data_IF_812603045433
#
_entry.id   IF_812603045433
#
_cell.length_a   1.000
_cell.length_b   1.000
_cell.length_c   1.000
_cell.angle_alpha   90.00
_cell.angle_beta   90.00
_cell.angle_gamma   90.00
#
_symmetry.space_group_name_H-M   'P 1'
#
loop_
_entity.id
_entity.type
_entity.pdbx_description
1 polymer ?
#
# COMPACT_ATOMS: atom_id res chain seq x y z
N UNK A 1 -23.37 13.22 6.60
CA UNK A 1 -22.81 12.64 5.02
C UNK A 1 -22.75 11.43 4.27
N UNK A 2 -23.97 11.94 3.19
CA UNK A 2 -23.87 10.60 2.74
C UNK A 2 -23.49 10.79 1.39
N UNK A 3 -22.04 10.27 0.64
CA UNK A 3 -22.00 10.96 -0.19
C UNK A 3 -22.44 9.74 -1.19
N UNK A 4 -23.08 9.98 -1.79
CA UNK A 4 -24.14 9.35 -3.44
C UNK A 4 -22.83 9.35 -4.39
N UNK A 5 -22.79 8.21 -4.23
CA UNK A 5 -22.02 6.97 -5.03
C UNK A 5 -22.92 6.58 -6.13
N UNK A 6 -23.15 8.20 -7.10
CA UNK A 6 -23.50 7.99 -8.41
C UNK A 6 -22.54 7.49 -9.43
N UNK A 7 -21.94 6.23 -9.49
CA UNK A 7 -20.85 5.83 -10.05
C UNK A 7 -21.55 6.00 -11.34
N UNK A 8 -20.99 7.00 -12.02
CA UNK A 8 -21.70 6.96 -13.49
C UNK A 8 -20.93 6.03 -14.65
N UNK A 9 -21.86 5.01 -14.63
CA UNK A 9 -21.88 3.89 -15.53
C UNK A 9 -22.13 4.23 -17.09
N UNK A 10 -21.14 4.30 -17.89
CA UNK A 10 -21.16 4.44 -19.32
C UNK A 10 -21.67 3.22 -19.85
N UNK A 11 -22.50 3.29 -20.90
CA UNK A 11 -22.74 2.24 -22.16
C UNK A 11 -22.25 2.35 -22.59
N UNK A 12 -21.26 0.86 -23.72
CA UNK A 12 -20.12 1.48 -24.28
C UNK A 12 -20.17 -0.08 -25.30
N UNK A 13 -20.21 -0.88 -26.24
CA UNK A 13 -20.34 -0.70 -27.22
C UNK A 13 -18.75 -1.47 -27.83
N UNK A 14 -18.10 -2.05 -26.80
CA UNK A 14 -16.46 -2.49 -27.23
C UNK A 14 -16.14 -4.17 -26.86
N UNK A 15 -15.40 -5.01 -27.60
CA UNK A 15 -14.84 -6.64 -27.41
C UNK A 15 -13.73 -6.01 -26.24
N UNK A 16 -13.45 -6.96 -25.05
CA UNK A 16 -12.70 -7.18 -24.53
C UNK A 16 -10.81 -7.71 -25.56
N UNK A 17 -10.07 -6.67 -25.32
CA UNK A 17 -9.03 -6.91 -26.27
C UNK A 17 -8.23 -9.10 -25.68
N UNK A 18 -8.62 -8.95 -24.80
CA UNK A 18 -7.83 -10.26 -24.29
C UNK A 18 -8.97 -11.90 -24.82
N UNK A 19 -10.36 -11.48 -24.26
CA UNK A 19 -10.95 -12.77 -24.69
C UNK A 19 -12.49 -12.49 -25.39
N UNK A 20 -12.15 -11.52 -26.17
CA UNK A 20 -13.14 -10.85 -27.33
C UNK A 20 -14.53 -10.67 -26.63
N UNK A 21 -14.90 -10.78 -25.70
CA UNK A 21 -16.22 -10.61 -24.94
C UNK A 21 -16.95 -9.57 -24.72
N UNK A 22 -17.96 -9.22 -25.17
CA UNK A 22 -18.88 -8.09 -25.42
C UNK A 22 -18.75 -7.42 -23.76
N UNK A 23 -18.59 -5.78 -24.03
CA UNK A 23 -18.55 -4.89 -23.22
C UNK A 23 -19.57 -4.26 -23.20
N UNK A 24 -20.85 -4.40 -22.65
CA UNK A 24 -21.49 -3.09 -22.53
C UNK A 24 -22.09 -1.98 -21.60
N UNK A 25 -20.99 -2.22 -20.22
CA UNK A 25 -21.33 -0.90 -19.05
C UNK A 25 -19.80 -1.17 -18.48
N UNK A 26 -19.39 0.48 -18.72
CA UNK A 26 -17.98 0.61 -17.91
C UNK A 26 -18.17 1.54 -17.03
N UNK A 27 -17.30 1.33 -15.78
CA UNK A 27 -17.40 2.72 -14.83
C UNK A 27 -16.67 4.19 -15.28
N UNK A 28 -15.64 3.96 -16.52
CA UNK A 28 -14.92 5.03 -17.18
C UNK A 28 -15.22 5.27 -18.87
N UNK A 29 -15.22 6.42 -19.20
CA UNK A 29 -15.33 6.31 -20.51
C UNK A 29 -13.41 5.92 -20.84
N UNK A 30 -13.54 5.00 -22.25
CA UNK A 30 -12.75 4.84 -22.68
C UNK A 30 -11.52 5.90 -23.16
N UNK A 31 -10.75 5.85 -23.35
CA UNK A 31 -10.12 7.07 -24.40
C UNK A 31 -9.44 6.42 -25.21
N UNK A 32 -9.52 5.53 -25.80
CA UNK A 32 -8.99 5.36 -26.82
C UNK A 32 -7.68 4.62 -27.30
N UNK A 33 -6.77 5.19 -26.53
CA UNK A 33 -5.31 5.05 -26.50
C UNK A 33 -4.79 3.79 -25.55
N UNK A 34 -5.72 3.28 -25.32
CA UNK A 34 -5.44 1.71 -24.07
C UNK A 34 -6.66 0.86 -24.14
N UNK A 35 -6.45 -0.52 -24.11
CA UNK A 35 -7.07 -1.68 -24.36
C UNK A 35 -7.82 -1.74 -23.55
N UNK A 36 -9.18 -2.07 -23.63
CA UNK A 36 -10.56 -2.42 -22.61
C UNK A 36 -10.36 -3.94 -22.16
N UNK A 37 -9.95 -4.15 -21.15
CA UNK A 37 -10.63 -5.34 -20.78
C UNK A 37 -11.99 -5.47 -19.91
N UNK A 38 -12.95 -7.13 -20.46
CA UNK A 38 -14.06 -7.35 -19.20
C UNK A 38 -13.16 -6.87 -17.87
N UNK A 39 -14.32 -7.02 -16.78
CA UNK A 39 -13.96 -7.28 -15.29
C UNK A 39 -14.04 -8.42 -14.92
N UNK A 40 -13.50 -9.95 -15.62
CA UNK A 40 -12.46 -11.05 -15.47
C UNK A 40 -11.44 -10.88 -15.66
N UNK A 41 -11.30 -10.52 -16.79
CA UNK A 41 -9.47 -10.23 -17.69
C UNK A 41 -9.21 -9.12 -16.62
N UNK A 42 -9.18 -7.96 -16.55
CA UNK A 42 -9.05 -7.11 -15.66
C UNK A 42 -8.43 -7.15 -14.31
N UNK A 43 -9.35 -8.63 -13.44
CA UNK A 43 -9.50 -8.97 -12.27
C UNK A 43 -8.25 -10.17 -12.11
N UNK A 44 -7.92 -10.93 -13.62
CA UNK A 44 -6.94 -11.79 -14.10
C UNK A 44 -5.63 -10.84 -13.60
N UNK A 45 -5.74 -9.72 -14.42
CA UNK A 45 -4.35 -8.97 -14.61
C UNK A 45 -4.04 -8.24 -13.87
N UNK A 46 -5.10 -7.64 -12.82
CA UNK A 46 -4.85 -7.12 -11.21
C UNK A 46 -3.93 -8.29 -10.09
N UNK A 47 -4.46 -9.55 -10.42
CA UNK A 47 -4.05 -10.84 -9.43
C UNK A 47 -2.79 -10.93 -10.38
N UNK A 48 -2.58 -11.04 -11.31
CA UNK A 48 -0.89 -11.14 -12.01
C UNK A 48 -0.20 -10.28 -11.82
N UNK A 49 -0.42 -9.19 -11.59
CA UNK A 49 0.69 -8.55 -11.03
C UNK A 49 0.76 -8.30 -9.34
N UNK A 50 -0.38 -8.71 -8.78
CA UNK A 50 -0.07 -9.08 -7.53
C UNK A 50 0.63 -10.34 -7.35
N UNK A 51 0.84 -10.98 -7.89
CA UNK A 51 1.41 -12.71 -7.87
C UNK A 51 2.91 -11.95 -8.10
N UNK A 52 3.41 -11.22 -9.42
CA UNK A 52 4.97 -11.07 -10.00
C UNK A 52 5.13 -10.19 -8.63
N UNK A 53 4.01 -9.46 -8.71
CA UNK A 53 4.78 -8.18 -6.97
C UNK A 53 4.30 -8.59 -5.57
N UNK A 54 4.77 -9.79 -5.11
CA UNK A 54 4.45 -10.34 -4.08
C UNK A 54 4.52 -9.20 -2.72
N UNK A 55 3.31 -8.62 -2.73
CA UNK A 55 3.80 -7.38 -2.25
C UNK A 55 2.52 -6.56 -1.64
N UNK A 56 1.18 -6.98 -1.89
CA UNK A 56 -0.06 -7.00 -0.90
C UNK A 56 0.14 -6.70 0.23
N UNK A 57 0.09 -5.18 1.14
CA UNK A 57 -0.45 -4.94 1.92
C UNK A 57 0.18 -5.10 3.45
N UNK A 58 1.08 -4.78 3.76
CA UNK A 58 1.89 -4.56 4.98
C UNK A 58 3.23 -3.85 5.66
N UNK A 59 3.76 -3.72 4.85
CA UNK A 59 5.28 -3.35 5.47
C UNK A 59 6.37 -2.93 4.02
N UNK A 60 6.61 -1.99 3.44
CA UNK A 60 7.36 -2.09 2.51
C UNK A 60 8.02 -0.57 2.08
N UNK A 61 7.99 0.31 2.96
CA UNK A 61 9.31 1.12 3.97
C UNK A 61 10.32 0.21 3.94
N UNK A 62 11.18 -0.14 2.88
CA UNK A 62 12.60 -0.93 3.15
C UNK A 62 13.45 -0.31 4.81
N UNK A 63 13.00 -1.39 5.98
CA UNK A 63 13.34 -0.76 6.74
C UNK A 63 14.63 -0.96 7.12
N UNK A 64 15.14 0.52 6.58
CA UNK A 64 16.94 0.71 6.69
C UNK A 64 17.13 0.38 8.53
N UNK A 65 17.30 -0.49 9.19
CA UNK A 65 17.65 -0.57 10.49
C UNK A 65 19.31 0.37 10.94
N UNK A 66 19.24 1.44 10.71
CA UNK A 66 20.02 1.72 11.68
C UNK A 66 21.13 1.09 13.03
N UNK A 67 22.55 0.87 12.41
CA UNK A 67 23.23 0.30 13.48
C UNK A 67 23.50 1.84 14.41
N UNK A 68 23.12 1.77 15.68
CA UNK A 68 23.49 3.25 16.51
C UNK A 68 23.90 2.80 17.73
N UNK A 69 24.27 3.07 18.89
CA UNK A 69 24.50 2.65 19.81
C UNK A 69 24.49 4.03 20.96
N UNK A 70 23.03 3.69 21.39
CA UNK A 70 22.63 4.84 21.91
C UNK A 70 21.75 4.33 23.39
N UNK A 71 22.00 4.92 24.51
CA UNK A 71 21.36 4.37 25.48
C UNK A 71 19.72 4.93 25.48
N UNK A 72 18.87 3.70 26.03
CA UNK A 72 17.65 3.88 26.77
C UNK A 72 17.52 5.25 28.05
N UNK A 73 16.52 6.06 27.26
CA UNK A 73 16.53 6.99 28.61
C UNK A 73 15.65 6.91 29.52
N UNK A 74 14.63 5.43 29.47
CA UNK A 74 13.97 5.01 29.96
C UNK A 74 14.26 3.32 30.60
N UNK A 75 15.50 2.84 30.64
CA UNK A 75 15.79 1.66 31.52
C UNK A 75 17.54 1.84 30.99
N UNK A 76 17.87 2.59 30.28
CA UNK A 76 19.53 2.70 30.34
C UNK A 76 20.39 1.91 29.92
N UNK A 77 18.94 0.70 28.88
CA UNK A 77 19.74 -0.44 27.97
C UNK A 77 20.48 0.09 26.78
N UNK A 78 21.38 -0.38 25.97
CA UNK A 78 21.94 -0.49 24.93
C UNK A 78 21.02 -0.82 24.10
N UNK A 79 21.32 0.13 22.81
CA UNK A 79 20.14 0.22 21.87
C UNK A 79 20.93 0.17 20.46
N UNK A 80 21.44 -1.30 19.75
CA UNK A 80 21.90 -1.43 18.84
C UNK A 80 21.52 -0.82 17.60
N UNK A 81 20.13 -1.27 16.91
CA UNK A 81 19.38 -1.43 16.06
C UNK A 81 18.22 -0.30 15.69
N UNK A 82 17.66 0.47 15.21
CA UNK A 82 16.56 1.68 15.27
C UNK A 82 16.39 1.74 14.15
N UNK A 83 14.95 1.82 13.53
CA UNK A 83 14.14 1.75 12.90
C UNK A 83 14.07 3.47 11.72
N UNK A 84 14.97 4.58 12.54
CA UNK A 84 15.12 5.88 12.55
C UNK A 84 16.32 6.04 13.41
N UNK A 85 16.86 7.20 12.51
CA UNK A 85 18.30 8.03 12.56
C UNK A 85 18.14 8.58 14.25
N UNK A 86 18.23 8.50 15.03
CA UNK A 86 18.07 9.38 16.60
C UNK A 86 19.15 10.42 16.25
N UNK A 87 17.99 11.46 16.55
CA UNK A 87 18.50 13.07 16.40
C UNK A 87 18.89 13.38 17.85
N UNK A 88 20.10 14.09 18.11
CA UNK A 88 21.08 13.99 19.51
C UNK A 88 19.63 15.20 20.42
N UNK A 89 18.68 15.72 20.33
CA UNK A 89 17.76 16.69 20.76
C UNK A 89 16.70 15.53 21.13
N UNK A 90 16.44 14.33 20.99
CA UNK A 90 15.77 14.11 21.55
C UNK A 90 15.55 12.25 22.46
N UNK A 91 14.77 12.08 23.38
CA UNK A 91 15.46 11.02 24.33
C UNK A 91 15.09 9.45 23.38
N UNK A 92 15.55 8.89 23.28
CA UNK A 92 15.64 7.41 22.51
C UNK A 92 15.37 6.37 23.56
N UNK A 93 14.14 6.03 23.14
CA UNK A 93 13.15 4.73 23.95
C UNK A 93 13.85 3.34 23.36
N UNK A 94 13.64 2.13 24.03
CA UNK A 94 13.85 1.15 23.50
C UNK A 94 12.74 0.90 23.00
N UNK A 95 11.99 -0.54 22.42
CA UNK A 95 10.82 -1.10 22.24
C UNK A 95 10.11 -0.79 23.11
N UNK A 96 10.50 -1.81 24.09
CA UNK A 96 9.51 -1.94 25.33
C UNK A 96 9.38 -0.90 25.94
N UNK A 97 10.08 0.18 26.46
CA UNK A 97 9.86 1.84 27.37
C UNK A 97 8.74 2.11 26.08
N UNK A 98 8.98 2.09 24.87
CA UNK A 98 8.43 2.68 23.71
C UNK A 98 6.51 2.36 23.39
N UNK A 99 6.59 0.91 23.73
CA UNK A 99 5.09 0.59 23.77
C UNK A 99 4.66 0.61 25.03
N UNK A 100 5.50 1.09 26.19
CA UNK A 100 4.56 1.21 27.44
C UNK A 100 4.04 2.57 27.54
N UNK A 101 5.17 4.00 27.17
CA UNK A 101 4.75 4.97 26.88
C UNK A 101 3.78 5.22 26.15
N UNK A 102 3.31 4.48 24.95
CA UNK A 102 2.18 4.75 23.90
C UNK A 102 1.26 4.39 24.63
N UNK A 103 0.95 3.29 25.21
CA UNK A 103 0.03 2.57 26.30
C UNK A 103 -0.63 3.27 27.31
N UNK A 104 0.09 4.80 27.82
CA UNK A 104 -0.58 5.71 28.64
C UNK A 104 -0.66 6.82 27.98
#
# INVERSE_FOLDING_TARGET
MAYNDDRQMYDVDLQCAKCNAHISQLPFMPSGDRPVYCADCNREFRQNKRNNNGGGARGGFQRTMFQVNVKCAGCGTAITELPFQPKGDSPVYCRDCYRQNRSN
#
